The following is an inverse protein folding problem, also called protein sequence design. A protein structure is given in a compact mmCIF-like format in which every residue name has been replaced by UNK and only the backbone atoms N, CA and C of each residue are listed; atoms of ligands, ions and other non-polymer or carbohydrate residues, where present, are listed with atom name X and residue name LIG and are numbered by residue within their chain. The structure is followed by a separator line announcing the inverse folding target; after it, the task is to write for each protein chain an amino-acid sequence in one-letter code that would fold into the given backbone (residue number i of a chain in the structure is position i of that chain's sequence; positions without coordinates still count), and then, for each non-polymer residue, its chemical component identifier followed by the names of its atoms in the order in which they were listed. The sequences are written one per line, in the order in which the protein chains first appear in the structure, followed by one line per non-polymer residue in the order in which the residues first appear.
data_IF_802195166255
#
_entry.id   IF_802195166255
#
_cell.length_a   1.000
_cell.length_b   1.000
_cell.length_c   1.000
_cell.angle_alpha   90.00
_cell.angle_beta   90.00
_cell.angle_gamma   90.00
#
_symmetry.space_group_name_H-M   'P 1'
#
loop_
_entity.id
_entity.type
_entity.pdbx_description
1 polymer ?
#
# COMPACT_ATOMS: atom_id res chain seq x y z
N UNK A 1 -15.51 20.62 21.92
CA UNK A 1 -14.41 21.76 22.53
C UNK A 1 -13.65 21.29 21.27
N UNK A 2 -12.73 22.03 20.89
CA UNK A 2 -11.49 21.57 19.93
C UNK A 2 -10.77 21.20 20.42
N UNK A 3 -10.13 19.68 19.65
CA UNK A 3 -9.14 19.00 20.08
C UNK A 3 -7.63 19.41 19.08
N UNK A 4 -6.33 19.34 19.72
CA UNK A 4 -5.25 20.17 18.97
C UNK A 4 -4.70 18.53 18.85
N UNK A 5 -4.38 18.46 17.51
CA UNK A 5 -3.43 16.84 16.98
C UNK A 5 -2.50 17.22 15.45
N UNK A 6 -1.79 16.25 15.74
CA UNK A 6 -0.30 16.63 14.54
C UNK A 6 -0.97 15.44 13.53
N UNK A 7 -0.55 15.70 12.54
CA UNK A 7 -0.70 15.03 10.89
C UNK A 7 0.35 15.19 10.15
N UNK A 8 1.18 14.15 9.60
CA UNK A 8 2.18 14.86 8.73
C UNK A 8 3.28 15.78 9.17
N UNK A 9 3.61 15.79 10.68
CA UNK A 9 4.19 16.67 11.32
C UNK A 9 3.44 18.08 11.48
N UNK A 10 2.81 18.43 11.07
CA UNK A 10 1.95 20.06 11.46
C UNK A 10 0.93 19.88 12.44
N UNK A 11 0.72 20.99 13.26
CA UNK A 11 -0.20 21.00 14.28
C UNK A 11 -1.61 21.30 13.35
N UNK A 12 -2.92 20.54 13.95
CA UNK A 12 -4.50 21.07 13.60
C UNK A 12 -5.43 21.20 14.62
N UNK A 13 -6.14 21.65 14.16
CA UNK A 13 -7.49 22.02 15.26
C UNK A 13 -8.58 21.40 14.78
N UNK A 14 -8.92 20.38 15.34
CA UNK A 14 -10.51 20.31 14.65
C UNK A 14 -11.70 20.16 15.57
N UNK A 15 -12.86 20.49 15.30
CA UNK A 15 -14.11 20.47 16.13
C UNK A 15 -14.81 19.37 16.03
N UNK A 16 -14.67 18.41 15.32
CA UNK A 16 -15.16 17.22 15.10
C UNK A 16 -14.27 16.20 13.88
N UNK A 17 -14.23 15.05 14.01
CA UNK A 17 -13.57 13.87 13.26
C UNK A 17 -14.83 12.78 12.71
N UNK A 18 -14.45 13.37 11.06
CA UNK A 18 -15.70 12.13 10.38
C UNK A 18 -14.42 11.05 10.19
N UNK A 19 -15.58 9.94 10.35
CA UNK A 19 -14.16 8.89 9.83
C UNK A 19 -15.45 8.00 8.84
N UNK A 20 -14.56 7.98 7.87
CA UNK A 20 -15.37 6.95 6.44
C UNK A 20 -16.04 5.35 7.27
N UNK A 21 -16.92 5.16 6.79
CA UNK A 21 -17.81 4.15 6.92
C UNK A 21 -18.22 3.86 8.23
N UNK A 22 -17.56 2.49 9.05
CA UNK A 22 -18.50 2.23 10.41
C UNK A 22 -17.74 2.81 11.72
N UNK A 23 -16.98 3.79 11.48
CA UNK A 23 -15.67 4.63 12.55
C UNK A 23 -14.44 3.74 12.87
N UNK A 24 -14.42 2.41 12.08
CA UNK A 24 -13.07 1.80 12.40
C UNK A 24 -11.65 1.80 12.28
N UNK A 25 -11.56 2.88 13.34
CA UNK A 25 -9.65 2.63 12.99
C UNK A 25 -8.93 1.58 12.68
N UNK A 26 -8.08 1.42 11.81
CA UNK A 26 -6.88 0.10 11.42
C UNK A 26 -6.20 0.74 10.92
N UNK A 27 -5.04 0.27 11.43
CA UNK A 27 -3.33 -0.17 11.21
C UNK A 27 -3.09 -0.02 9.70
N UNK A 28 -2.63 1.16 8.56
CA UNK A 28 -2.39 0.69 7.45
C UNK A 28 -1.05 -0.56 7.04
N UNK A 29 -0.29 -1.12 8.02
CA UNK A 29 0.58 -1.88 7.94
C UNK A 29 0.42 -2.43 6.86
N UNK A 30 -0.37 -3.61 6.57
CA UNK A 30 -1.28 -4.25 5.79
C UNK A 30 -0.50 -4.20 4.23
N UNK A 31 -0.96 -2.54 3.77
CA UNK A 31 -0.19 -2.33 2.78
C UNK A 31 0.66 -2.91 2.25
N UNK A 32 2.42 -3.04 3.23
CA UNK A 32 2.98 -2.92 2.79
C UNK A 32 3.14 -4.11 2.58
N UNK A 33 2.41 -5.33 3.11
CA UNK A 33 2.37 -7.17 2.63
C UNK A 33 1.61 -6.83 1.49
N UNK A 34 0.93 -6.41 1.13
CA UNK A 34 0.29 -6.60 -0.43
C UNK A 34 1.20 -6.18 -1.07
N UNK A 35 1.76 -4.57 -0.94
CA UNK A 35 2.64 -4.68 -2.13
C UNK A 35 4.08 -5.81 -2.19
N UNK A 36 4.48 -6.46 -1.02
CA UNK A 36 5.28 -7.47 -1.33
C UNK A 36 4.72 -8.55 -2.18
N UNK A 37 3.48 -8.60 -2.01
CA UNK A 37 2.91 -9.95 -2.75
C UNK A 37 2.51 -9.52 -4.36
N UNK A 38 2.02 -8.53 -4.39
CA UNK A 38 2.21 -7.88 -5.72
C UNK A 38 3.74 -7.79 -6.57
N UNK A 39 4.37 -7.04 -5.97
CA UNK A 39 5.56 -7.51 -6.78
C UNK A 39 6.61 -8.40 -7.17
N UNK A 40 6.24 -9.55 -6.07
CA UNK A 40 6.69 -10.63 -5.92
C UNK A 40 6.35 -12.01 -6.87
N UNK A 41 4.73 -11.14 -7.02
CA UNK A 41 4.00 -12.10 -8.14
C UNK A 41 4.10 -11.76 -9.69
N UNK A 42 4.32 -10.23 -9.54
CA UNK A 42 4.72 -9.94 -10.69
C UNK A 42 6.20 -10.45 -11.37
N UNK A 43 6.90 -10.18 -10.39
CA UNK A 43 8.42 -10.93 -10.71
C UNK A 43 8.35 -12.45 -10.91
N UNK A 44 7.72 -13.21 -10.72
CA UNK A 44 7.48 -14.80 -11.07
C UNK A 44 6.90 -14.86 -12.09
N UNK A 45 5.74 -13.86 -12.52
CA UNK A 45 5.35 -13.93 -13.90
C UNK A 45 5.86 -13.42 -15.08
N UNK A 46 7.07 -12.39 -15.02
CA UNK A 46 7.56 -12.03 -16.04
C UNK A 46 9.07 -12.61 -15.91
N UNK A 47 9.51 -13.25 -14.77
CA UNK A 47 10.88 -13.77 -14.62
C UNK A 47 11.87 -12.60 -14.12
N UNK A 48 11.21 -11.54 -13.60
CA UNK A 48 12.23 -10.51 -12.90
C UNK A 48 13.10 -11.39 -12.27
N UNK A 49 14.50 -10.81 -12.00
CA UNK A 49 15.81 -10.92 -11.63
C UNK A 49 15.36 -10.70 -9.72
N UNK A 50 15.85 -11.47 -8.88
CA UNK A 50 15.68 -10.68 -7.49
C UNK A 50 16.22 -9.04 -7.34
N UNK A 51 17.00 -8.57 -7.78
CA UNK A 51 17.88 -7.43 -8.15
C UNK A 51 16.06 -6.61 -9.02
N UNK A 52 16.02 -6.98 -10.11
CA UNK A 52 14.78 -6.25 -10.42
C UNK A 52 13.22 -6.00 -9.29
N UNK A 53 12.95 -7.31 -8.92
CA UNK A 53 11.88 -7.58 -7.91
C UNK A 53 12.29 -6.55 -6.55
N UNK A 54 13.16 -6.08 -6.21
CA UNK A 54 13.85 -5.18 -4.99
C UNK A 54 13.89 -4.25 -5.51
N UNK A 55 13.98 -3.81 -6.94
CA UNK A 55 14.00 -2.59 -7.37
C UNK A 55 12.44 -1.98 -7.74
N UNK A 56 11.70 -2.99 -8.28
CA UNK A 56 10.53 -2.49 -8.20
C UNK A 56 9.64 -2.71 -7.14
N UNK A 57 10.10 -3.26 -5.98
CA UNK A 57 9.74 -3.53 -4.35
C UNK A 57 9.84 -1.75 -3.99
N UNK A 58 10.89 -1.12 -3.97
CA UNK A 58 11.58 -0.24 -3.87
C UNK A 58 10.53 0.75 -4.26
N UNK A 59 10.45 0.92 -5.56
CA UNK A 59 9.45 1.55 -6.53
C UNK A 59 7.92 1.76 -5.81
N UNK A 60 7.56 0.27 -5.54
CA UNK A 60 6.04 0.51 -5.01
C UNK A 60 5.87 1.04 -3.43
N UNK A 61 7.41 1.32 -2.98
CA UNK A 61 7.35 2.25 -1.59
C UNK A 61 7.65 1.12 -0.40
N UNK A 62 7.87 0.03 -0.44
CA UNK A 62 8.92 -0.95 0.67
C UNK A 62 10.12 -1.16 0.50
N UNK A 63 10.79 -0.93 1.67
CA UNK A 63 11.96 -1.53 1.48
C UNK A 63 12.60 -3.26 1.37
N UNK A 64 13.25 -3.46 0.50
CA UNK A 64 13.03 -4.88 0.33
C UNK A 64 14.42 -6.04 1.43
N UNK A 65 14.64 -5.12 2.36
CA UNK A 65 15.31 -5.50 3.32
C UNK A 65 14.75 -5.31 4.70
N UNK A 66 14.19 -4.31 4.87
CA UNK A 66 13.59 -4.29 6.09
C UNK A 66 11.93 -4.15 6.49
N UNK A 67 11.12 -3.91 4.85
CA UNK A 67 10.27 -4.02 5.04
C UNK A 67 9.36 -2.76 5.20
N UNK A 68 10.16 -1.77 5.49
CA UNK A 68 9.17 -0.68 6.32
C UNK A 68 9.23 -0.05 5.03
N UNK A 69 8.08 1.13 5.27
CA UNK A 69 7.89 2.28 3.75
C UNK A 69 8.84 3.29 3.38
N UNK A 70 8.82 3.55 2.10
CA UNK A 70 9.67 4.44 2.24
C UNK A 70 9.04 5.65 1.36
N UNK A 71 9.08 6.60 1.96
CA UNK A 71 8.12 7.82 1.42
C UNK A 71 7.96 8.11 0.03
N UNK A 72 9.31 8.26 -0.63
CA UNK A 72 8.92 8.57 -2.16
C UNK A 72 8.80 7.01 -2.92
N UNK A 73 7.67 6.53 -2.22
CA UNK A 73 7.69 5.20 -3.16
C UNK A 73 5.92 5.55 -3.69
N UNK A 74 5.36 4.54 -4.42
CA UNK A 74 4.00 4.93 -4.78
C UNK A 74 2.83 4.43 -4.08
N UNK A 75 3.50 3.75 -2.90
CA UNK A 75 2.46 3.21 -1.70
C UNK A 75 0.85 4.15 -1.07
N UNK A 76 1.39 5.03 -1.24
CA UNK A 76 0.31 6.54 -0.92
C UNK A 76 -0.52 6.93 -2.21
N UNK A 77 -0.47 6.17 -3.05
CA UNK A 77 -1.31 6.43 -3.93
C UNK A 77 -2.84 5.01 -4.45
N UNK A 78 -3.90 6.28 -5.47
CA UNK A 78 -5.04 5.40 -5.40
C UNK A 78 -4.78 4.27 -6.00
N UNK A 79 -5.24 3.24 -6.05
CA UNK A 79 -5.49 2.19 -6.10
C UNK A 79 -5.08 2.04 -7.84
N UNK A 80 -5.85 2.66 -8.97
CA UNK A 80 -5.71 2.74 -10.16
C UNK A 80 -4.47 3.58 -10.55
N UNK A 81 -4.03 4.61 -9.96
CA UNK A 81 -2.80 5.70 -10.12
C UNK A 81 -1.59 5.04 -9.74
N UNK A 82 -1.50 3.99 -8.70
CA UNK A 82 -0.65 2.38 -8.74
C UNK A 82 -0.54 1.86 -9.52
N UNK A 83 -1.53 1.25 -10.36
CA UNK A 83 -1.87 0.57 -11.26
C UNK A 83 -1.19 1.17 -12.50
N UNK A 84 -0.97 2.66 -12.97
CA UNK A 84 -1.02 3.04 -14.26
C UNK A 84 0.93 3.28 -13.89
N UNK A 85 1.30 3.33 -12.70
CA UNK A 85 2.23 3.63 -12.51
C UNK A 85 3.33 2.25 -12.67
N UNK A 86 3.28 1.30 -11.85
CA UNK A 86 3.84 -0.14 -12.15
C UNK A 86 3.46 -0.18 -13.44
N UNK A 87 2.46 0.04 -14.06
CA UNK A 87 2.33 -0.28 -15.67
C UNK A 87 3.47 0.56 -16.73
N UNK A 88 3.49 1.49 -16.25
CA UNK A 88 4.61 2.42 -16.57
C UNK A 88 5.91 2.39 -16.19
N UNK A 89 6.34 1.84 -15.14
CA UNK A 89 7.37 1.68 -14.84
C UNK A 89 8.05 -0.24 -15.45
N UNK A 90 7.10 -0.68 -15.71
CA UNK A 90 7.55 -2.14 -16.73
C UNK A 90 7.67 -2.19 -17.75
N UNK A 91 6.70 -1.20 -18.64
CA UNK A 91 6.92 -0.95 -20.10
C UNK A 91 8.60 -0.36 -20.05
N UNK A 92 8.85 0.95 -19.74
CA UNK A 92 10.37 1.05 -19.01
C UNK A 92 11.42 -0.03 -19.08
N UNK A 93 10.84 -1.56 -18.64
CA UNK A 93 11.77 -2.40 -18.55
C UNK A 93 11.98 -3.45 -19.51
N UNK A 94 10.60 -2.89 -20.88
CA UNK A 94 10.47 -3.85 -22.14
C UNK A 94 9.39 -4.82 -21.79
N UNK A 95 8.34 -5.03 -20.96
CA UNK A 95 7.34 -6.18 -20.83
C UNK A 95 6.17 -5.15 -21.51
N UNK A 96 5.67 -5.82 -22.53
CA UNK A 96 4.35 -5.54 -23.22
C UNK A 96 2.92 -6.08 -22.55
N UNK A 97 2.06 -4.77 -22.76
CA UNK A 97 0.92 -5.28 -22.21
C UNK A 97 1.02 -5.52 -20.87
N UNK A 98 1.55 -4.45 -20.15
CA UNK A 98 2.22 -4.27 -18.79
C UNK A 98 0.51 -3.62 -17.86
N UNK A 99 -0.23 -2.98 -18.34
CA UNK A 99 -1.42 -2.66 -17.72
C UNK A 99 -2.66 -3.83 -17.58
N UNK A 100 -2.47 -4.52 -18.43
CA UNK A 100 -3.39 -5.83 -18.92
C UNK A 100 -2.80 -6.55 -17.36
N UNK A 101 -1.74 -6.96 -17.41
CA UNK A 101 -0.47 -7.62 -16.25
C UNK A 101 -1.01 -7.21 -14.99
N UNK A 102 -0.50 -6.02 -14.88
CA UNK A 102 -0.84 -5.38 -13.83
C UNK A 102 -1.83 -5.29 -12.93
N UNK A 103 -3.33 -4.90 -13.64
CA UNK A 103 -4.40 -5.52 -13.22
C UNK A 103 -4.94 -6.92 -12.75
N UNK A 104 -3.95 -7.78 -13.77
CA UNK A 104 -4.50 -9.52 -13.72
C UNK A 104 -3.67 -9.68 -11.87
N UNK A 105 -2.47 -9.35 -12.05
CA UNK A 105 -1.75 -9.70 -10.77
C UNK A 105 -1.99 -9.09 -9.33
N UNK A 106 -2.59 -7.78 -9.62
CA UNK A 106 -3.27 -6.75 -8.72
C UNK A 106 -4.45 -7.62 -8.52
N UNK A 107 -5.47 -8.08 -9.16
CA UNK A 107 -6.75 -8.35 -9.10
C UNK A 107 -6.46 -10.24 -8.47
N UNK A 108 -5.89 -10.73 -8.44
CA UNK A 108 -5.50 -11.92 -8.15
C UNK A 108 -4.78 -11.68 -6.53
N UNK A 109 -4.04 -11.03 -6.45
CA UNK A 109 -3.62 -10.71 -5.08
C UNK A 109 -4.56 -9.91 -4.32
N UNK A 110 -5.54 -8.69 -4.56
CA UNK A 110 -6.65 -8.55 -3.50
C UNK A 110 -7.95 -10.02 -3.09
N UNK A 111 -7.76 -10.81 -4.36
CA UNK A 111 -8.50 -11.97 -4.03
C UNK A 111 -8.00 -12.85 -2.61
N UNK A 112 -6.72 -13.06 -2.75
CA UNK A 112 -6.05 -14.33 -2.23
C UNK A 112 -5.46 -13.86 -1.15
N UNK A 113 -5.37 -12.22 -0.81
CA UNK A 113 -4.22 -11.48 0.67
C UNK A 113 -5.52 -12.00 1.41
N UNK A 114 -4.93 -12.02 2.47
CA UNK A 114 -6.01 -12.85 3.69
C UNK A 114 -6.14 -11.64 4.43
N UNK A 115 -6.77 -10.64 4.19
CA UNK A 115 -7.46 -9.45 4.72
C UNK A 115 -7.71 -9.27 6.12
N UNK A 116 -8.44 -10.44 6.30
CA UNK A 116 -8.85 -10.56 7.44
C UNK A 116 -7.78 -10.65 8.64
N UNK A 117 -6.93 -11.45 8.36
CA UNK A 117 -5.91 -11.48 9.52
C UNK A 117 -4.82 -9.97 9.74
N UNK A 118 -4.92 -9.11 8.98
CA UNK A 118 -3.97 -8.28 8.73
C UNK A 118 -4.64 -6.60 9.07
N UNK A 119 -5.65 -6.50 8.99
CA UNK A 119 -6.94 -5.65 8.59
C UNK A 119 -7.63 -6.07 10.44
N UNK A 120 -6.55 -5.16 11.09
CA UNK A 120 -7.23 -5.18 12.64
C UNK A 120 -7.34 -3.72 13.40
N UNK A 121 -8.83 -3.37 14.24
CA UNK A 121 -8.68 -2.41 14.86
C UNK A 121 -7.35 -1.64 15.31
N UNK A 122 -6.91 -0.67 15.32
CA UNK A 122 -6.05 0.30 16.06
C UNK A 122 -6.34 -0.01 17.79
N UNK A 123 -5.02 -0.65 17.75
CA UNK A 123 -4.58 -0.84 19.60
C UNK A 123 -5.29 0.30 20.51
N UNK A 124 -6.09 -0.05 21.21
CA UNK A 124 -6.59 0.82 21.87
C UNK A 124 -7.45 1.76 21.98
N UNK A 125 -7.84 2.31 20.60
CA UNK A 125 -8.49 2.46 20.46
C UNK A 125 -9.96 2.70 21.12
N UNK A 126 -10.64 1.62 21.63
CA UNK A 126 -11.60 1.70 22.20
C UNK A 126 -11.58 2.60 23.63
N UNK A 127 -10.36 2.71 24.40
CA UNK A 127 -10.54 3.59 25.57
C UNK A 127 -10.43 4.99 25.48
N UNK A 128 -10.59 5.31 23.93
CA UNK A 128 -10.84 6.64 23.84
C UNK A 128 -11.92 7.46 22.84
N UNK A 129 -12.82 6.35 23.18
CA UNK A 129 -14.43 6.18 22.93
C UNK A 129 -15.62 6.51 23.94
N UNK A 130 -14.97 6.81 25.01
CA UNK A 130 -15.78 6.40 26.20
C UNK A 130 -15.71 8.23 27.31
#
# INVERSE_FOLDING_TARGET
MPVRFVADGRDFLAEAFLFDKDGTLISFDHWLLVMRKRARWLGQRIGLSTKDENALLKFMGVDPHTGESLPQGIIHLPRCDAELEVAAYLEGLGVPRSLELVNEVFREVDQEFPFERYIKPTPRAEEFLA
#
